data_IF_921109753524
#
_entry.id   IF_921109753524
#
_cell.length_a   1.000
_cell.length_b   1.000
_cell.length_c   1.000
_cell.angle_alpha   90.00
_cell.angle_beta   90.00
_cell.angle_gamma   90.00
#
_symmetry.space_group_name_H-M   'P 1'
#
loop_
_entity.id
_entity.type
_entity.pdbx_description
1 polymer ?
#
# COMPACT_ATOMS: atom_id res chain seq x y z
N UNK A 1 -3.21 -25.94 -10.21
CA UNK A 1 -3.23 -24.55 -9.25
C UNK A 1 -4.13 -24.48 -8.38
N UNK A 2 -2.97 -24.56 -7.22
CA UNK A 2 -3.47 -25.25 -5.53
C UNK A 2 -2.41 -25.06 -5.14
N UNK A 3 -1.67 -24.81 -4.12
CA UNK A 3 -1.81 -24.00 -2.46
C UNK A 3 -1.18 -23.31 -2.30
N UNK A 4 -1.09 -22.29 -1.59
CA UNK A 4 -0.44 -21.56 -0.84
C UNK A 4 -0.81 -21.62 1.21
N UNK A 5 -0.97 -22.88 1.04
CA UNK A 5 -0.99 -23.63 2.15
C UNK A 5 -0.38 -23.23 3.34
N UNK A 6 -0.88 -22.53 4.56
CA UNK A 6 -0.50 -21.97 5.68
C UNK A 6 -0.72 -23.72 6.80
N UNK A 7 1.06 -23.78 7.35
CA UNK A 7 0.56 -24.52 8.67
C UNK A 7 0.42 -23.43 10.00
N UNK A 8 -0.63 -23.42 10.43
CA UNK A 8 -0.71 -23.13 11.54
C UNK A 8 -0.91 -24.23 12.48
N UNK A 9 0.44 -24.13 13.12
CA UNK A 9 0.47 -25.05 14.37
C UNK A 9 0.45 -24.19 15.62
N UNK A 10 -0.53 -24.60 16.12
CA UNK A 10 -0.76 -23.48 17.47
C UNK A 10 -1.41 -24.94 18.56
N UNK A 11 -1.09 -25.37 19.61
CA UNK A 11 -1.88 -26.10 20.63
C UNK A 11 -2.35 -25.62 21.62
N UNK A 12 -3.65 -25.78 22.14
CA UNK A 12 -4.28 -24.76 22.69
C UNK A 12 -3.77 -24.83 24.30
N UNK A 13 -5.14 -23.85 25.09
CA UNK A 13 -4.73 -23.55 26.35
C UNK A 13 -6.00 -23.39 26.97
N UNK A 14 -6.94 -24.27 27.82
CA UNK A 14 -7.99 -23.22 28.36
C UNK A 14 -7.94 -22.78 29.51
N UNK A 15 -9.26 -22.06 29.79
CA UNK A 15 -9.45 -21.66 31.23
C UNK A 15 -10.32 -20.47 30.67
N UNK A 16 -11.80 -19.87 31.39
CA UNK A 16 -12.37 -20.73 32.52
C UNK A 16 -13.57 -19.86 32.64
N UNK A 17 -14.86 -20.41 33.61
CA UNK A 17 -16.05 -19.51 33.22
C UNK A 17 -16.06 -18.59 34.47
N UNK A 18 -16.55 -17.69 34.20
CA UNK A 18 -17.16 -16.68 35.18
C UNK A 18 -18.13 -15.83 35.19
N UNK A 19 -19.24 -14.91 35.62
CA UNK A 19 -20.11 -13.96 35.22
C UNK A 19 -20.43 -12.84 35.33
N UNK A 20 -21.39 -11.81 34.56
CA UNK A 20 -22.47 -11.67 34.38
C UNK A 20 -22.02 -10.24 35.40
N UNK A 21 -22.50 -8.70 34.61
CA UNK A 21 -22.98 -7.42 35.41
C UNK A 21 -23.62 -6.81 34.93
N UNK A 22 -24.32 -6.96 34.41
CA UNK A 22 -25.88 -5.72 34.46
C UNK A 22 -25.42 -4.07 33.43
N UNK A 23 -26.64 -3.58 33.16
CA UNK A 23 -26.78 -2.96 32.46
C UNK A 23 -27.18 -1.20 33.26
N UNK A 24 -26.91 -0.29 32.59
CA UNK A 24 -27.22 1.23 33.30
C UNK A 24 -27.05 1.90 31.56
N UNK A 25 -28.29 2.56 31.60
CA UNK A 25 -28.76 2.99 29.91
C UNK A 25 -28.30 4.78 30.36
N UNK A 26 -28.30 5.58 29.46
CA UNK A 26 -28.01 7.03 29.74
C UNK A 26 -28.25 7.64 28.62
N UNK A 27 -29.40 8.20 28.04
CA UNK A 27 -29.97 9.02 27.08
C UNK A 27 -28.97 10.43 27.00
N UNK A 28 -29.42 10.94 25.80
CA UNK A 28 -28.77 11.95 25.45
C UNK A 28 -28.43 12.73 24.24
N UNK A 29 -29.58 13.31 23.38
CA UNK A 29 -29.67 14.53 22.47
C UNK A 29 -28.28 14.54 21.53
N UNK A 30 -28.59 14.58 19.87
CA UNK A 30 -29.24 15.20 19.23
C UNK A 30 -28.51 16.65 18.93
N UNK A 31 -28.14 17.05 18.07
CA UNK A 31 -27.81 17.98 17.71
C UNK A 31 -27.11 18.33 16.06
N UNK A 32 -27.86 18.47 15.03
CA UNK A 32 -27.50 18.39 13.92
C UNK A 32 -26.78 19.78 13.35
N UNK A 33 -25.73 19.49 13.28
CA UNK A 33 -24.60 20.46 12.89
C UNK A 33 -23.89 20.19 11.71
N UNK A 34 -25.06 20.73 10.07
CA UNK A 34 -24.40 20.54 8.62
C UNK A 34 -23.24 22.36 8.03
N UNK A 35 -22.18 21.38 8.31
CA UNK A 35 -20.72 22.74 7.95
C UNK A 35 -20.77 22.53 6.48
N UNK A 36 -21.17 22.97 5.75
CA UNK A 36 -20.80 23.03 4.78
C UNK A 36 -19.83 23.07 3.86
N UNK A 37 -18.27 22.46 4.01
CA UNK A 37 -16.87 22.98 3.66
C UNK A 37 -17.07 23.01 2.15
N UNK A 38 -16.70 24.10 2.12
CA UNK A 38 -16.57 24.61 0.46
C UNK A 38 -15.00 24.80 0.32
N UNK A 39 -15.23 24.04 -1.07
CA UNK A 39 -13.92 23.21 -1.24
C UNK A 39 -13.50 24.35 -2.52
N UNK A 40 -12.18 25.05 -2.26
CA UNK A 40 -11.36 25.53 -3.28
C UNK A 40 -10.30 24.43 -4.69
N UNK A 41 -11.33 24.84 -5.87
CA UNK A 41 -10.76 24.67 -6.58
C UNK A 41 -8.88 24.77 -6.78
N UNK A 42 -8.04 23.59 -6.37
CA UNK A 42 -6.81 24.03 -6.87
C UNK A 42 -5.81 22.65 -6.43
N UNK A 43 -5.26 22.25 -7.87
CA UNK A 43 -4.60 21.11 -8.36
C UNK A 43 -4.69 19.63 -8.00
N UNK A 44 -5.50 19.56 -9.56
CA UNK A 44 -6.10 17.76 -8.66
C UNK A 44 -4.85 16.33 -8.80
N UNK A 45 -3.66 17.03 -8.60
CA UNK A 45 -2.46 15.85 -8.37
C UNK A 45 -2.31 16.33 -6.87
N UNK A 46 -2.50 17.42 -6.27
CA UNK A 46 -2.62 17.09 -4.34
C UNK A 46 -3.73 16.47 -4.16
N UNK A 47 -4.90 16.32 -4.82
CA UNK A 47 -6.03 16.15 -4.38
C UNK A 47 -5.84 14.36 -4.53
N UNK A 48 -5.38 14.23 -5.29
CA UNK A 48 -5.14 12.49 -5.53
C UNK A 48 -4.71 12.25 -4.58
N UNK A 49 -3.58 12.72 -4.36
CA UNK A 49 -2.43 11.94 -3.30
C UNK A 49 -2.89 11.96 -2.04
N UNK A 50 -4.07 13.32 -1.91
CA UNK A 50 -4.93 13.12 -0.18
C UNK A 50 -5.80 11.73 -0.38
N UNK A 51 -6.54 11.36 -1.51
CA UNK A 51 -7.47 10.19 -1.41
C UNK A 51 -7.12 9.32 -1.45
N UNK A 52 -5.55 8.89 -1.90
CA UNK A 52 -4.39 7.60 -1.63
C UNK A 52 -3.95 7.70 0.08
N UNK A 53 -3.85 8.98 0.59
CA UNK A 53 -3.65 8.59 2.27
C UNK A 53 -4.44 8.44 3.32
N UNK A 54 -5.83 8.74 2.97
CA UNK A 54 -6.84 8.57 3.95
C UNK A 54 -7.61 6.81 3.80
N UNK A 55 -6.73 5.88 2.85
CA UNK A 55 -7.51 5.06 3.35
C UNK A 55 -6.29 3.40 3.62
N UNK A 56 -5.26 4.05 4.11
CA UNK A 56 -4.26 3.22 4.42
C UNK A 56 -3.99 2.88 6.10
N UNK A 57 -5.30 2.85 6.36
CA UNK A 57 -5.47 2.96 8.25
C UNK A 57 -5.58 1.15 8.65
N UNK A 58 -5.33 0.47 8.09
CA UNK A 58 -4.76 -1.21 8.46
C UNK A 58 -3.32 -1.72 8.97
N UNK A 59 -2.36 -1.25 8.17
CA UNK A 59 -0.83 -1.23 8.39
C UNK A 59 -0.35 -0.91 9.19
N UNK A 60 0.63 -1.17 9.97
CA UNK A 60 1.94 -0.65 10.66
C UNK A 60 2.69 0.22 9.68
N UNK A 61 2.46 1.85 9.99
CA UNK A 61 3.24 3.11 9.68
C UNK A 61 4.65 3.45 10.11
N UNK A 62 4.43 2.81 11.49
CA UNK A 62 5.59 2.94 12.12
C UNK A 62 7.21 1.71 12.12
N UNK A 63 7.97 1.84 12.16
CA UNK A 63 8.78 1.04 11.92
C UNK A 63 9.47 0.46 13.37
N UNK A 64 8.64 -1.04 13.94
CA UNK A 64 9.18 -1.23 15.25
C UNK A 64 10.84 -1.89 15.47
N UNK A 65 11.34 -1.89 17.17
CA UNK A 65 12.83 -2.04 17.21
C UNK A 65 13.29 -3.40 16.46
N UNK A 66 12.04 -3.87 16.19
CA UNK A 66 12.61 -5.82 15.70
C UNK A 66 13.00 -5.29 13.85
N UNK A 67 11.84 -4.61 13.46
CA UNK A 67 12.14 -4.03 12.07
C UNK A 67 13.26 -3.54 11.74
N UNK A 68 13.72 -2.44 12.56
CA UNK A 68 14.46 -1.58 12.58
C UNK A 68 15.96 -2.13 12.29
N UNK A 69 15.92 -3.23 13.15
CA UNK A 69 17.31 -4.60 13.29
C UNK A 69 17.26 -4.93 12.03
N UNK A 70 16.30 -5.83 11.59
CA UNK A 70 16.03 -6.18 9.94
C UNK A 70 16.28 -5.23 9.05
N UNK A 71 15.97 -4.02 8.81
CA UNK A 71 16.64 -2.96 7.82
C UNK A 71 17.94 -3.22 8.41
N UNK A 72 18.88 -3.03 9.36
CA UNK A 72 20.18 -2.37 9.63
C UNK A 72 21.42 -3.69 9.24
N UNK A 73 20.54 -4.96 9.39
CA UNK A 73 20.79 -6.17 9.02
C UNK A 73 21.78 -6.07 7.47
N UNK A 74 21.10 -5.45 6.67
CA UNK A 74 20.94 -4.98 4.86
C UNK A 74 22.65 -4.48 5.23
N UNK A 75 23.16 -3.83 5.73
CA UNK A 75 24.33 -2.90 6.19
C UNK A 75 25.87 -3.96 6.33
N UNK A 76 26.47 -3.47 5.81
CA UNK A 76 28.38 -4.21 6.33
C UNK A 76 28.25 -4.41 7.77
N UNK A 77 27.47 -3.45 8.52
CA UNK A 77 28.16 -3.08 9.45
C UNK A 77 26.60 -2.99 10.58
N UNK A 78 25.79 -4.07 10.77
CA UNK A 78 24.19 -3.73 11.12
C UNK A 78 24.06 -2.85 12.72
N UNK A 79 25.06 -2.95 13.35
CA UNK A 79 24.62 -2.53 14.68
C UNK A 79 25.07 -1.16 14.73
N UNK A 80 26.16 -0.52 13.77
CA UNK A 80 26.74 1.05 13.78
C UNK A 80 25.32 1.79 12.74
N UNK A 81 25.13 0.68 11.89
CA UNK A 81 23.93 1.67 11.02
C UNK A 81 22.79 2.06 12.01
N UNK A 82 22.43 0.69 12.75
CA UNK A 82 20.81 1.07 13.62
C UNK A 82 21.50 2.06 14.75
N UNK A 83 22.66 2.18 15.16
CA UNK A 83 23.30 3.18 16.17
C UNK A 83 23.00 4.59 15.64
N UNK A 84 23.27 4.42 14.36
CA UNK A 84 23.26 6.12 13.56
C UNK A 84 21.79 6.26 13.36
N UNK A 85 21.14 5.39 12.60
CA UNK A 85 19.64 5.50 12.83
C UNK A 85 19.00 6.17 13.92
N UNK A 86 19.19 5.37 15.36
CA UNK A 86 18.70 5.46 16.37
C UNK A 86 19.21 7.42 16.92
N UNK A 87 20.26 7.62 16.67
CA UNK A 87 21.62 9.22 16.65
C UNK A 87 20.07 10.23 16.04
N UNK A 88 19.34 9.85 14.79
CA UNK A 88 19.13 10.49 13.61
C UNK A 88 17.03 9.83 13.51
N UNK A 89 16.76 9.66 14.23
CA UNK A 89 15.37 8.94 14.36
C UNK A 89 13.79 9.25 13.00
N UNK A 90 14.40 10.65 12.67
CA UNK A 90 13.54 11.68 11.64
C UNK A 90 13.97 11.45 10.03
N UNK A 91 15.33 11.53 9.89
CA UNK A 91 16.29 11.17 8.57
C UNK A 91 16.37 10.14 8.12
N UNK A 92 15.73 10.00 6.78
CA UNK A 92 15.79 9.03 5.88
C UNK A 92 17.07 7.92 5.79
N UNK A 93 16.91 7.13 5.51
CA UNK A 93 17.58 5.96 5.72
C UNK A 93 18.12 5.10 4.23
N UNK A 94 19.49 5.07 3.73
CA UNK A 94 19.78 4.17 2.67
C UNK A 94 19.81 3.08 2.95
N UNK A 95 19.41 1.73 1.81
CA UNK A 95 19.77 0.45 2.75
C UNK A 95 20.37 -0.15 1.06
N UNK A 96 21.45 -1.08 1.81
CA UNK A 96 22.05 -1.58 0.55
C UNK A 96 21.16 -2.57 -0.09
N UNK A 97 20.77 -3.11 -1.28
CA UNK A 97 19.91 -4.60 -2.05
C UNK A 97 20.71 -5.63 -2.28
N UNK A 98 19.85 -6.36 -2.04
CA UNK A 98 20.73 -8.20 -2.73
C UNK A 98 21.33 -8.76 -1.46
N UNK A 99 21.48 -8.39 -0.36
CA UNK A 99 22.01 -9.29 0.77
C UNK A 99 20.44 -9.66 1.80
N UNK A 100 19.81 -8.70 2.16
CA UNK A 100 18.41 -9.33 3.02
C UNK A 100 17.17 -9.32 2.17
N UNK A 101 17.26 -8.44 1.56
CA UNK A 101 16.11 -8.16 0.46
C UNK A 101 16.50 -7.09 -0.77
N UNK A 102 15.82 -7.94 -1.62
CA UNK A 102 15.44 -6.93 -3.19
C UNK A 102 14.48 -6.23 -3.10
N UNK A 103 14.28 -4.80 -4.13
CA UNK A 103 13.58 -3.95 -4.12
C UNK A 103 12.78 -3.52 -5.73
N UNK A 104 11.69 -3.80 -5.63
CA UNK A 104 11.21 -3.73 -6.86
C UNK A 104 10.05 -2.68 -6.52
N UNK A 105 10.23 -1.67 -7.35
CA UNK A 105 10.05 -0.16 -7.44
C UNK A 105 9.45 0.07 -9.06
N UNK A 106 8.61 0.67 -8.33
CA UNK A 106 7.25 0.60 -9.49
C UNK A 106 6.07 1.74 -9.36
N UNK A 107 5.66 2.48 -9.96
CA UNK A 107 4.52 3.19 -10.71
C UNK A 107 3.75 3.80 -9.45
N UNK A 108 3.37 4.42 -8.82
CA UNK A 108 2.70 4.23 -7.51
C UNK A 108 1.10 3.93 -7.70
N UNK A 109 0.69 4.06 -9.04
CA UNK A 109 -0.79 3.87 -8.90
C UNK A 109 -1.29 2.05 -9.77
N UNK A 110 0.33 1.98 -10.01
CA UNK A 110 0.36 0.15 -10.43
C UNK A 110 0.51 -0.42 -9.58
N UNK A 111 1.54 0.76 -8.81
CA UNK A 111 2.51 -0.83 -7.41
C UNK A 111 1.04 -0.09 -6.34
N UNK A 112 0.19 0.52 -6.35
CA UNK A 112 -1.68 0.70 -5.36
C UNK A 112 -1.98 -1.04 -5.66
N UNK A 113 -2.41 -1.40 -7.06
CA UNK A 113 -3.04 -2.55 -7.70
C UNK A 113 -2.62 -3.45 -7.32
N UNK A 114 -0.91 -3.36 -7.74
CA UNK A 114 -0.05 -4.88 -7.00
C UNK A 114 -0.40 -5.16 -5.67
N UNK A 115 -0.36 -4.30 -4.30
CA UNK A 115 -0.19 -4.04 -3.24
C UNK A 115 -2.00 -4.65 -2.73
N UNK A 116 -3.08 -3.99 -3.52
CA UNK A 116 -4.10 -4.86 -3.41
C UNK A 116 -4.69 -6.22 -3.77
N UNK A 117 -3.79 -6.26 -5.25
CA UNK A 117 -3.94 -7.75 -5.50
C UNK A 117 -3.21 -8.91 -4.06
N UNK A 118 -1.96 -8.44 -3.79
CA UNK A 118 -0.97 -9.10 -3.02
C UNK A 118 -2.37 -9.57 -2.03
N UNK A 119 -2.75 -8.47 -1.35
CA UNK A 119 -3.36 -9.02 -0.31
C UNK A 119 -4.93 -9.62 -0.19
N UNK A 120 -5.47 -9.01 -1.65
CA UNK A 120 -7.12 -9.80 -1.91
C UNK A 120 -6.82 -10.76 -2.12
N UNK A 121 -5.79 -11.34 -2.63
CA UNK A 121 -6.20 -12.70 -3.76
C UNK A 121 -4.71 -13.71 -3.70
N UNK A 122 -3.43 -12.85 -2.90
CA UNK A 122 -2.42 -13.38 -2.53
C UNK A 122 -1.76 -13.63 -1.31
N UNK A 123 -0.52 -14.10 -0.82
CA UNK A 123 -0.06 -14.34 0.20
C UNK A 123 0.15 -13.62 1.34
N UNK A 124 -0.62 -12.11 0.70
CA UNK A 124 0.12 -10.72 1.34
C UNK A 124 1.30 -10.08 1.02
N UNK A 125 1.70 -8.87 1.57
CA UNK A 125 2.71 -7.83 0.76
C UNK A 125 3.84 -7.99 2.19
N UNK A 126 5.09 -8.07 1.74
CA UNK A 126 5.96 -7.56 2.67
C UNK A 126 5.53 -6.05 2.87
N UNK A 127 7.01 -5.73 3.37
CA UNK A 127 7.23 -4.27 3.51
C UNK A 127 6.81 -3.44 2.43
N UNK A 128 6.45 -2.18 2.84
CA UNK A 128 6.55 -1.20 1.20
C UNK A 128 6.13 0.12 2.06
N UNK A 129 7.05 0.83 1.05
CA UNK A 129 7.43 2.36 1.17
C UNK A 129 7.07 3.03 -0.21
N UNK A 130 6.58 4.29 0.25
CA UNK A 130 6.57 5.60 -1.18
C UNK A 130 7.30 6.42 -1.54
N UNK A 131 7.91 6.49 -2.31
CA UNK A 131 8.88 8.04 -2.88
C UNK A 131 8.50 8.13 -3.70
N UNK A 132 8.66 9.89 -3.89
CA UNK A 132 8.41 10.41 -5.51
C UNK A 132 7.71 9.59 -6.19
N UNK A 133 6.59 9.31 -5.82
CA UNK A 133 5.30 9.11 -7.10
C UNK A 133 5.48 7.76 -7.11
N UNK A 134 6.22 6.63 -6.97
CA UNK A 134 6.76 5.23 -6.46
C UNK A 134 6.63 4.54 -5.17
N UNK A 135 6.40 3.23 -5.55
CA UNK A 135 6.59 2.42 -4.49
C UNK A 135 7.37 1.59 -4.47
N UNK A 136 7.84 0.55 -3.32
CA UNK A 136 8.94 0.30 -2.68
C UNK A 136 8.66 -0.67 -2.05
N UNK A 137 8.62 -2.15 -3.14
CA UNK A 137 7.82 -3.10 -2.39
C UNK A 137 9.21 -4.11 -2.09
N UNK A 138 9.43 -4.45 -0.98
CA UNK A 138 10.46 -5.65 -0.67
C UNK A 138 10.18 -6.58 -0.66
N UNK A 139 11.08 -7.92 -1.37
CA UNK A 139 10.96 -8.81 -1.61
C UNK A 139 12.03 -9.48 -1.65
N UNK A 140 12.15 -10.91 -2.12
CA UNK A 140 13.56 -11.94 -1.57
C UNK A 140 14.38 -11.96 -2.17
N UNK A 141 15.98 -11.86 -2.28
CA UNK A 141 16.80 -11.55 -2.33
C UNK A 141 16.93 -12.79 -3.81
N UNK A 142 17.33 -11.87 -4.74
CA UNK A 142 17.39 -12.35 -6.19
C UNK A 142 15.59 -12.09 -7.25
N UNK A 143 15.19 -11.83 -6.78
CA UNK A 143 13.67 -11.34 -7.25
C UNK A 143 14.09 -10.46 -8.23
N UNK A 144 15.12 -9.28 -7.98
CA UNK A 144 15.58 -8.02 -9.09
C UNK A 144 16.34 -8.81 -9.69
N UNK A 145 17.23 -9.89 -9.98
CA UNK A 145 17.77 -10.42 -11.26
C UNK A 145 16.49 -11.28 -11.99
N UNK A 146 15.63 -12.37 -11.44
CA UNK A 146 14.98 -13.11 -11.72
C UNK A 146 13.33 -12.34 -12.45
N UNK A 147 12.88 -11.25 -12.03
CA UNK A 147 11.57 -10.79 -12.29
C UNK A 147 11.57 -9.92 -13.61
N UNK A 148 12.98 -9.33 -13.93
CA UNK A 148 12.77 -8.91 -14.96
C UNK A 148 12.87 -9.73 -16.77
N UNK A 149 13.73 -11.09 -15.99
CA UNK A 149 13.81 -11.98 -17.00
C UNK A 149 12.21 -13.09 -17.27
N UNK A 150 11.25 -13.14 -16.07
CA UNK A 150 10.24 -13.82 -16.25
C UNK A 150 9.15 -12.98 -16.95
N UNK A 151 9.29 -11.51 -16.82
CA UNK A 151 8.40 -10.49 -17.67
C UNK A 151 8.35 -10.62 -19.28
N UNK A 152 9.61 -10.90 -19.35
CA UNK A 152 10.45 -10.57 -20.91
C UNK A 152 10.23 -11.85 -21.61
N UNK A 153 9.60 -12.63 -20.80
CA UNK A 153 9.90 -14.46 -21.36
C UNK A 153 8.22 -14.54 -21.38
N UNK A 154 7.52 -13.83 -20.90
CA UNK A 154 5.73 -13.95 -21.12
C UNK A 154 5.15 -12.98 -21.59
N UNK A 155 5.76 -12.19 -22.40
CA UNK A 155 5.76 -10.87 -22.69
C UNK A 155 4.78 -9.87 -22.56
N UNK A 156 4.97 -9.85 -21.23
CA UNK A 156 4.16 -8.60 -20.57
C UNK A 156 4.90 -7.58 -20.37
N UNK A 157 5.47 -7.38 -21.31
CA UNK A 157 6.85 -6.43 -21.15
C UNK A 157 6.43 -4.73 -21.68
N UNK A 158 5.26 -4.79 -22.06
CA UNK A 158 4.22 -3.23 -22.88
C UNK A 158 2.98 -3.59 -22.22
N UNK A 159 2.50 -4.58 -21.40
CA UNK A 159 1.52 -4.28 -20.90
C UNK A 159 2.05 -3.91 -19.51
N UNK A 160 2.91 -4.41 -18.61
CA UNK A 160 3.57 -3.83 -17.30
C UNK A 160 4.29 -2.67 -17.30
N UNK A 161 4.11 -1.45 -16.89
CA UNK A 161 4.88 -0.28 -16.57
C UNK A 161 6.12 -0.15 -16.40
N UNK A 162 7.25 0.08 -16.79
CA UNK A 162 8.36 0.04 -16.36
C UNK A 162 8.40 0.24 -14.81
N UNK A 163 9.33 -1.41 -14.73
CA UNK A 163 9.64 -1.44 -13.36
C UNK A 163 11.07 -1.30 -12.80
N UNK A 164 11.59 -0.56 -12.00
CA UNK A 164 12.62 -0.57 -11.44
C UNK A 164 13.28 -1.90 -10.38
N UNK A 165 14.19 -2.61 -10.58
CA UNK A 165 14.31 -3.86 -9.56
C UNK A 165 15.98 -3.40 -9.12
N UNK A 166 16.11 -3.00 -8.05
CA UNK A 166 16.93 -2.92 -7.32
C UNK A 166 17.56 -4.83 -6.23
N UNK A 167 19.00 -4.99 -6.89
CA UNK A 167 19.55 -5.86 -6.00
C UNK A 167 20.60 -6.27 -5.76
N UNK A 168 21.71 -6.74 -5.75
CA UNK A 168 22.83 -6.67 -5.06
C UNK A 168 23.91 -5.76 -5.86
N UNK A 169 24.13 -4.90 -5.04
CA UNK A 169 25.00 -3.58 -5.43
C UNK A 169 24.48 -2.41 -5.47
N UNK A 170 23.03 -2.58 -5.40
CA UNK A 170 22.17 -1.28 -5.57
C UNK A 170 21.82 -1.00 -4.15
N UNK A 171 21.37 0.33 -4.32
CA UNK A 171 20.88 0.79 -2.55
C UNK A 171 19.85 1.89 -2.93
N UNK A 172 18.74 1.83 -2.00
CA UNK A 172 17.48 2.61 -1.65
C UNK A 172 17.27 3.71 -0.74
N UNK A 173 16.75 4.52 -1.11
CA UNK A 173 16.44 5.35 0.14
C UNK A 173 14.81 5.14 0.79
N UNK A 174 14.60 4.53 2.30
CA UNK A 174 13.43 4.32 2.98
C UNK A 174 13.29 5.39 3.80
N UNK A 175 11.76 5.22 4.16
CA UNK A 175 11.20 6.27 5.27
C UNK A 175 12.34 5.96 6.25
N UNK A 176 12.63 7.17 7.28
CA UNK A 176 12.88 7.38 8.61
C UNK A 176 11.97 6.59 9.58
N UNK A 177 12.66 5.77 10.57
CA UNK A 177 12.55 4.92 11.69
C UNK A 177 10.97 5.10 12.72
N UNK A 178 11.17 6.59 12.95
CA UNK A 178 10.17 7.00 13.54
C UNK A 178 9.02 8.16 12.16
N UNK A 179 8.04 7.87 12.46
CA UNK A 179 6.74 8.42 11.04
C UNK A 179 7.07 9.91 11.69
N UNK A 180 8.24 10.62 11.21
CA UNK A 180 7.56 12.26 11.12
C UNK A 180 6.62 12.65 10.31
N UNK A 181 6.20 13.77 9.84
CA UNK A 181 5.08 13.96 9.08
C UNK A 181 5.87 15.27 7.78
N UNK A 182 6.57 14.86 7.54
CA UNK A 182 7.08 15.90 6.12
C UNK A 182 5.91 15.37 4.74
N UNK A 183 5.41 16.26 4.37
CA UNK A 183 4.27 16.77 3.63
C UNK A 183 5.10 15.71 2.45
N UNK A 184 6.34 15.85 2.22
CA UNK A 184 7.61 15.60 0.95
C UNK A 184 8.34 14.69 1.73
N UNK A 185 8.70 13.49 1.10
CA UNK A 185 9.19 12.54 1.95
C UNK A 185 9.08 11.08 2.12
N UNK A 186 9.97 10.29 1.52
CA UNK A 186 9.30 8.52 2.02
C UNK A 186 8.93 8.18 2.95
N UNK A 187 8.33 7.10 2.81
CA UNK A 187 6.82 7.32 4.13
C UNK A 187 6.38 5.62 3.55
N UNK A 188 6.52 4.94 4.94
CA UNK A 188 5.98 3.33 5.12
C UNK A 188 4.34 3.52 4.98
N UNK A 189 4.04 2.99 3.96
CA UNK A 189 2.96 2.34 3.85
C UNK A 189 2.32 0.72 4.34
N UNK A 190 3.56 0.18 4.39
CA UNK A 190 3.62 -0.82 5.20
C UNK A 190 5.03 -0.95 5.86
N UNK A 191 5.13 -1.03 7.03
CA UNK A 191 6.26 -0.41 8.11
C UNK A 191 6.79 -2.14 8.33
N UNK A 192 7.84 -2.43 8.29
CA UNK A 192 8.50 -3.72 8.93
C UNK A 192 8.40 -3.66 10.73
N UNK A 193 7.80 -4.71 11.38
CA UNK A 193 7.71 -4.74 12.46
C UNK A 193 7.75 -5.98 13.30
N UNK A 194 8.77 -6.86 12.45
CA UNK A 194 9.46 -8.06 12.62
C UNK A 194 10.92 -8.36 12.32
N UNK A 195 11.34 -8.94 12.84
CA UNK A 195 13.05 -9.37 12.55
C UNK A 195 13.17 -10.53 11.28
N UNK A 196 12.03 -10.91 11.14
CA UNK A 196 11.82 -11.67 9.61
C UNK A 196 10.36 -11.47 9.15
N UNK A 197 10.22 -10.49 8.18
CA UNK A 197 9.37 -10.07 7.44
C UNK A 197 8.67 -11.13 6.52
N UNK A 198 8.11 -11.49 5.91
CA UNK A 198 7.29 -12.34 4.95
C UNK A 198 8.15 -11.89 3.85
N UNK A 199 8.70 -11.85 2.84
CA UNK A 199 8.91 -11.04 1.41
C UNK A 199 8.78 -12.06 0.25
N UNK A 200 7.86 -11.36 -0.05
CA UNK A 200 7.04 -11.75 -1.87
C UNK A 200 8.50 -12.38 -2.89
N UNK A 201 8.59 -13.64 -3.18
CA UNK A 201 10.15 -14.02 -3.96
C UNK A 201 9.14 -13.70 -5.75
N UNK A 202 9.85 -13.93 -6.85
CA UNK A 202 9.85 -13.43 -8.30
C UNK A 202 8.66 -13.91 -8.37
N UNK A 203 8.61 -15.17 -8.56
CA UNK A 203 6.86 -15.84 -8.62
C UNK A 203 5.52 -14.86 -8.50
N UNK A 204 5.85 -14.95 -7.13
CA UNK A 204 4.81 -13.76 -6.33
C UNK A 204 4.65 -12.44 -7.15
N UNK A 205 5.69 -12.20 -7.34
CA UNK A 205 5.72 -10.62 -7.82
C UNK A 205 5.57 -10.39 -9.26
N UNK A 206 5.70 -11.21 -9.90
CA UNK A 206 5.35 -11.70 -11.62
C UNK A 206 3.67 -11.70 -11.43
N UNK A 207 3.32 -12.95 -10.75
CA UNK A 207 1.31 -12.92 -10.56
C UNK A 207 1.03 -11.67 -10.32
N UNK A 208 1.54 -10.48 -9.65
CA UNK A 208 0.93 -9.23 -9.09
C UNK A 208 0.95 -8.48 -9.90
N UNK A 209 2.15 -8.44 -10.84
CA UNK A 209 2.26 -7.52 -12.19
C UNK A 209 1.36 -7.63 -12.65
N UNK A 210 1.06 -9.06 -13.16
CA UNK A 210 0.31 -9.63 -14.35
C UNK A 210 -0.84 -9.25 -14.60
N UNK A 211 -1.63 -9.55 -13.00
CA UNK A 211 -3.05 -9.56 -12.44
C UNK A 211 -3.21 -7.86 -12.45
N UNK A 212 -2.37 -7.28 -12.02
CA UNK A 212 -2.39 -5.31 -11.77
C UNK A 212 -2.46 -4.75 -13.27
N UNK A 213 -2.01 -5.39 -14.30
CA UNK A 213 -1.53 -5.04 -15.45
C UNK A 213 -3.27 -5.39 -16.09
N UNK A 214 -3.85 -6.36 -15.87
CA UNK A 214 -5.08 -7.21 -16.65
C UNK A 214 -6.13 -6.43 -16.06
N UNK A 215 -5.98 -5.91 -14.81
CA UNK A 215 -6.89 -5.29 -14.20
C UNK A 215 -6.90 -3.80 -14.54
N UNK A 216 -5.89 -3.11 -15.39
CA UNK A 216 -5.61 -1.92 -15.97
C UNK A 216 -6.30 -2.09 -17.33
N UNK A 217 -6.09 -2.80 -17.98
CA UNK A 217 -6.69 -2.92 -19.40
C UNK A 217 -8.39 -3.65 -19.39
N UNK A 218 -8.89 -4.32 -18.03
CA UNK A 218 -10.59 -4.47 -18.13
C UNK A 218 -10.63 -3.30 -18.29
N UNK A 219 -12.10 -3.36 -19.46
CA UNK A 219 -13.13 -2.15 -19.66
C UNK A 219 -13.87 -1.90 -17.89
N UNK A 220 -14.03 -0.55 -17.64
CA UNK A 220 -14.47 -0.44 -16.41
C UNK A 220 -15.91 -0.84 -16.51
N UNK A 221 -16.39 -1.50 -15.82
CA UNK A 221 -17.34 -2.95 -15.69
C UNK A 221 -18.32 -2.10 -15.09
N UNK A 222 -20.09 -1.86 -16.02
CA UNK A 222 -20.76 -1.26 -15.35
C UNK A 222 -20.92 -1.00 -13.46
N UNK A 223 -20.21 -1.32 -12.97
CA UNK A 223 -20.34 -0.99 -11.44
C UNK A 223 -19.68 0.43 -10.47
N UNK A 224 -18.87 0.40 -12.10
CA UNK A 224 -17.91 2.18 -12.04
C UNK A 224 -19.20 3.37 -12.02
N UNK A 225 -20.40 3.06 -12.67
CA UNK A 225 -21.38 3.50 -13.17
C UNK A 225 -22.51 3.95 -11.68
N UNK A 226 -21.24 4.06 -10.51
CA UNK A 226 -22.36 4.64 -9.36
C UNK A 226 -21.56 6.08 -9.46
N UNK A 227 -21.79 7.12 -10.47
CA UNK A 227 -21.68 8.78 -11.10
C UNK A 227 -22.88 9.37 -9.82
N UNK A 228 -22.31 9.79 -9.31
CA UNK A 228 -22.79 10.88 -8.02
C UNK A 228 -23.54 12.11 -8.88
N UNK A 229 -23.34 11.89 -10.04
CA UNK A 229 -23.59 12.63 -11.44
C UNK A 229 -25.07 12.15 -11.92
N UNK A 230 -25.92 12.54 -11.50
CA UNK A 230 -27.55 11.67 -11.48
C UNK A 230 -27.18 11.82 -13.66
N UNK A 231 -27.79 11.04 -13.96
CA UNK A 231 -27.61 10.97 -15.79
C UNK A 231 -28.99 11.98 -15.97
N UNK A 232 -28.38 13.01 -16.68
CA UNK A 232 -29.55 13.67 -17.25
C UNK A 232 -30.58 12.83 -17.77
N UNK A 233 -31.72 13.45 -17.06
CA UNK A 233 -33.13 12.99 -17.47
C UNK A 233 -33.49 13.24 -18.89
N UNK A 234 -33.09 12.51 -19.68
CA UNK A 234 -33.53 12.77 -21.09
C UNK A 234 -35.45 13.01 -21.24
N UNK A 235 -35.69 12.91 -20.60
CA UNK A 235 -37.46 13.22 -20.25
C UNK A 235 -38.33 14.53 -19.86
N UNK A 236 -37.10 15.65 -19.85
CA UNK A 236 -37.84 16.88 -19.86
C UNK A 236 -38.65 17.86 -20.54
N UNK A 237 -39.65 17.41 -21.10
CA UNK A 237 -40.64 18.49 -21.58
C UNK A 237 -40.71 19.82 -21.45
N UNK A 238 -39.86 20.57 -21.56
CA UNK A 238 -40.07 22.43 -21.50
C UNK A 238 -41.58 21.97 -22.10
N UNK A 239 -42.44 22.56 -21.88
CA UNK A 239 -43.20 23.05 -22.11
C UNK A 239 -43.02 24.84 -22.49
N UNK A 240 -42.96 25.37 -23.77
CA UNK A 240 -43.14 26.69 -23.89
C UNK A 240 -44.47 27.26 -23.34
N UNK A 241 -44.84 28.56 -22.56
CA UNK A 241 -45.22 29.06 -22.02
C UNK A 241 -45.20 30.82 -22.65
N UNK A 242 -44.92 31.26 -23.34
CA UNK A 242 -44.67 32.30 -23.93
C UNK A 242 -45.86 33.07 -24.98
N UNK A 243 -46.70 32.13 -25.11
CA UNK A 243 -47.86 32.46 -25.97
C UNK A 243 -49.64 32.65 -25.14
N UNK A 244 -49.62 33.64 -24.21
CA UNK A 244 -51.02 34.04 -23.57
C UNK A 244 -50.90 35.60 -23.95
N UNK A 245 -51.19 36.11 -24.95
CA UNK A 245 -52.41 37.19 -25.43
C UNK A 245 -52.12 38.01 -25.92
#
# INVERSE_FOLDING_TARGET
MSAWQRDDDSTGIPSGRGPGLRGSGIKGSGIHSSSVLRVPAGNSSAALSRILDEQDGRHATAVTPAGAGWLASAAPYPRSALSLWESRPTAPNVLDCGSVFDVVNVPAIFGRRMLDTLWSEGPGSGPVAGHRGRMLLFAAPGTAQRLPSLLHWEEWGDAVPPLLCHGTGDAVTVPSLTSSVPRSGPRWLVAPDTRHPWLPGPEVMLWACVRAARAAAAPATKADALSIFPRADQGAKVYDVSRRR
#
